data_IF_067474365077
#
_entry.id   IF_067474365077
#
_cell.length_a   1.000
_cell.length_b   1.000
_cell.length_c   1.000
_cell.angle_alpha   90.00
_cell.angle_beta   90.00
_cell.angle_gamma   90.00
#
_symmetry.space_group_name_H-M   'P 1'
#
loop_
_entity.id
_entity.type
_entity.pdbx_description
1 polymer ?
#
# COMPACT_ATOMS: atom_id res chain seq x y z
N UNK A 1 41.40 8.24 -3.42
CA UNK A 1 40.12 9.17 -3.23
C UNK A 1 39.10 9.81 -4.17
N UNK A 2 39.43 10.44 -5.85
CA UNK A 2 38.63 10.50 -6.61
C UNK A 2 38.60 9.00 -7.39
N UNK A 3 38.80 7.94 -7.26
CA UNK A 3 38.20 6.65 -7.99
C UNK A 3 37.44 5.69 -7.39
N UNK A 4 36.94 5.94 -6.02
CA UNK A 4 35.94 4.99 -4.95
C UNK A 4 34.56 6.04 -5.11
N UNK A 5 35.13 7.41 -5.50
CA UNK A 5 33.74 8.04 -6.01
C UNK A 5 32.83 7.90 -7.22
N UNK A 6 34.05 7.93 -8.13
CA UNK A 6 33.63 6.94 -9.39
C UNK A 6 32.67 5.94 -9.29
N UNK A 7 33.63 4.69 -8.68
CA UNK A 7 33.23 3.62 -8.66
C UNK A 7 31.92 3.35 -7.76
N UNK A 8 31.52 4.04 -7.26
CA UNK A 8 30.10 4.33 -6.37
C UNK A 8 29.17 5.10 -7.20
N UNK A 9 29.69 6.23 -8.12
CA UNK A 9 29.00 6.39 -9.12
C UNK A 9 28.25 5.42 -10.17
N UNK A 10 29.41 5.02 -10.59
CA UNK A 10 29.12 3.95 -11.67
C UNK A 10 28.27 3.06 -10.97
N UNK A 11 28.11 2.60 -10.11
CA UNK A 11 27.25 0.87 -9.71
C UNK A 11 26.12 2.22 -9.25
N UNK A 12 26.12 3.23 -8.94
CA UNK A 12 24.61 3.83 -8.53
C UNK A 12 23.99 3.88 -9.93
N UNK A 13 24.93 4.57 -11.06
CA UNK A 13 23.94 4.32 -12.30
C UNK A 13 23.60 3.31 -13.07
N UNK A 14 24.24 1.95 -12.70
CA UNK A 14 24.16 1.16 -13.11
C UNK A 14 23.23 0.08 -12.31
N UNK A 15 22.78 0.41 -11.07
CA UNK A 15 22.12 0.32 -10.67
C UNK A 15 20.59 0.92 -11.10
N UNK A 16 20.60 2.36 -11.12
CA UNK A 16 19.37 3.04 -11.60
C UNK A 16 18.99 2.44 -12.91
N UNK A 17 20.12 2.37 -13.82
CA UNK A 17 19.42 1.78 -15.68
C UNK A 17 19.80 0.85 -15.38
N UNK A 18 19.43 -0.38 -14.41
CA UNK A 18 19.37 -1.82 -14.69
C UNK A 18 18.27 -2.39 -13.45
N UNK A 19 17.88 -1.82 -12.95
CA UNK A 19 16.45 -1.84 -12.18
C UNK A 19 15.44 -1.40 -12.56
N UNK A 20 15.40 -0.31 -13.93
CA UNK A 20 14.26 -0.72 -15.25
C UNK A 20 14.51 -1.24 -16.36
N UNK A 21 15.19 -1.97 -16.73
CA UNK A 21 15.83 -2.35 -17.68
C UNK A 21 15.30 -3.94 -18.19
N UNK A 22 15.51 -4.46 -16.85
CA UNK A 22 15.18 -6.06 -16.37
C UNK A 22 14.50 -6.59 -15.56
N UNK A 23 13.37 -6.77 -15.71
CA UNK A 23 11.87 -7.44 -14.81
C UNK A 23 12.71 -8.65 -13.77
N UNK A 24 13.63 -9.34 -14.94
CA UNK A 24 14.10 -10.73 -13.72
C UNK A 24 15.66 -10.27 -12.81
N UNK A 25 15.73 -8.96 -12.51
CA UNK A 25 16.09 -8.54 -11.57
C UNK A 25 15.81 -7.75 -10.27
N UNK A 26 14.59 -7.81 -10.60
CA UNK A 26 13.93 -7.26 -9.26
C UNK A 26 14.04 -8.29 -8.14
N UNK A 27 14.00 -9.24 -8.51
CA UNK A 27 13.73 -10.47 -7.78
C UNK A 27 14.97 -10.70 -6.75
N UNK A 28 16.77 -10.17 -7.32
CA UNK A 28 17.23 -10.82 -6.54
C UNK A 28 18.19 -9.67 -5.48
N UNK A 29 17.27 -8.85 -5.02
CA UNK A 29 18.26 -8.04 -4.02
C UNK A 29 16.65 -7.15 -3.21
N UNK A 30 15.77 -7.67 -3.48
CA UNK A 30 14.17 -7.12 -2.29
C UNK A 30 14.79 -8.90 -1.43
N UNK A 31 15.00 -8.76 -0.05
CA UNK A 31 14.65 -9.44 1.07
C UNK A 31 13.08 -9.14 1.36
N UNK A 32 12.02 -9.56 0.31
CA UNK A 32 10.99 -9.87 0.25
C UNK A 32 9.97 -9.65 1.52
N UNK A 33 10.31 -9.83 2.59
CA UNK A 33 9.62 -10.32 3.80
C UNK A 33 9.49 -9.52 4.90
N UNK A 34 10.34 -8.76 4.80
CA UNK A 34 10.47 -7.16 5.67
C UNK A 34 10.08 -6.01 5.37
N UNK A 35 8.80 -5.26 6.01
CA UNK A 35 8.75 -4.02 5.52
C UNK A 35 8.16 -2.69 6.60
N UNK A 36 8.66 -1.77 7.01
CA UNK A 36 8.23 -0.46 7.74
C UNK A 36 6.98 0.13 7.43
N UNK A 37 6.07 0.31 8.34
CA UNK A 37 5.33 1.58 8.44
C UNK A 37 6.01 2.48 8.77
N UNK A 38 5.87 4.00 7.72
CA UNK A 38 6.09 4.96 7.75
C UNK A 38 5.47 6.39 8.44
N UNK A 39 4.08 6.14 7.87
CA UNK A 39 2.93 6.91 8.40
C UNK A 39 1.44 6.13 8.57
N UNK A 40 0.97 6.40 9.62
CA UNK A 40 -0.57 5.52 9.80
C UNK A 40 -1.69 7.09 9.34
N UNK A 41 -2.48 6.94 9.05
CA UNK A 41 -3.66 7.92 8.55
C UNK A 41 -5.38 7.25 8.92
N UNK A 42 -5.75 7.73 9.37
CA UNK A 42 -7.60 7.50 10.12
C UNK A 42 -8.22 9.08 9.76
N UNK A 43 -9.51 8.87 8.89
CA UNK A 43 -10.85 9.77 9.04
C UNK A 43 -12.00 9.20 9.96
N UNK A 44 -12.54 10.37 10.45
CA UNK A 44 -14.20 9.74 10.90
C UNK A 44 -15.14 10.23 9.80
N UNK A 45 -14.51 11.08 9.00
CA UNK A 45 -15.42 11.12 7.54
C UNK A 45 -14.96 10.64 6.31
N UNK A 46 -16.04 10.07 5.57
CA UNK A 46 -15.45 10.02 3.75
C UNK A 46 -15.04 11.26 3.57
N UNK A 47 -14.15 11.57 3.96
CA UNK A 47 -12.91 12.71 2.91
C UNK A 47 -12.52 11.37 2.30
N UNK A 48 -11.66 12.17 1.59
CA UNK A 48 -10.63 11.40 0.30
C UNK A 48 -9.51 11.22 0.95
N UNK A 49 -8.78 12.22 1.57
CA UNK A 49 -7.94 12.63 2.20
C UNK A 49 -7.59 12.21 3.79
N UNK A 50 -7.02 11.37 4.15
CA UNK A 50 -6.73 11.59 5.95
C UNK A 50 -5.61 11.75 6.24
N UNK A 51 -5.85 12.29 7.30
CA UNK A 51 -5.35 13.24 8.27
C UNK A 51 -4.30 11.91 9.00
N UNK A 52 -2.87 12.50 9.04
CA UNK A 52 -1.25 11.41 9.65
C UNK A 52 -1.72 11.40 11.40
N UNK A 53 -1.52 10.48 12.15
CA UNK A 53 -1.53 9.90 13.66
C UNK A 53 0.07 9.38 13.99
N UNK A 54 0.29 9.11 15.21
CA UNK A 54 1.73 8.70 15.63
C UNK A 54 1.05 7.65 15.77
N UNK A 55 -0.16 6.80 15.71
CA UNK A 55 -0.79 5.17 16.13
C UNK A 55 -2.17 5.62 15.74
N UNK A 56 -2.32 4.01 14.78
CA UNK A 56 -3.98 3.75 14.63
C UNK A 56 -3.98 2.48 15.77
N UNK A 57 -5.24 2.34 16.00
CA UNK A 57 -5.40 1.18 16.57
C UNK A 57 -6.43 0.23 15.60
N UNK A 58 -6.29 -0.79 15.28
CA UNK A 58 -6.97 -1.77 14.87
C UNK A 58 -7.73 -2.53 15.70
N UNK A 59 -9.28 -2.67 15.10
CA UNK A 59 -10.04 -3.91 15.86
C UNK A 59 -10.28 -4.97 14.95
N UNK A 60 -10.25 -5.97 15.25
CA UNK A 60 -10.56 -7.53 14.93
C UNK A 60 -11.81 -7.48 14.35
N UNK A 61 -11.45 -7.61 12.58
CA UNK A 61 -13.23 -8.05 11.66
C UNK A 61 -13.73 -6.35 11.71
N UNK A 62 -13.30 -5.52 12.08
CA UNK A 62 -13.77 -3.73 11.95
C UNK A 62 -13.36 -2.67 10.96
N UNK A 63 -12.08 -3.16 11.39
CA UNK A 63 -10.76 -1.92 10.60
C UNK A 63 -10.01 -1.36 12.05
N UNK A 64 -9.83 0.64 11.31
CA UNK A 64 -9.33 1.41 12.25
C UNK A 64 -10.23 1.87 12.78
N UNK A 65 -10.22 1.82 14.07
CA UNK A 65 -10.70 2.65 15.29
C UNK A 65 -10.93 4.27 14.83
N UNK A 66 -11.76 4.58 14.58
CA UNK A 66 -12.23 6.15 14.52
C UNK A 66 -12.05 6.49 12.77
N UNK A 67 -12.26 5.23 11.91
CA UNK A 67 -12.14 5.58 10.16
C UNK A 67 -13.70 5.32 10.21
N UNK A 68 -13.87 6.04 9.16
CA UNK A 68 -15.53 6.23 8.53
C UNK A 68 -15.57 4.70 7.71
N UNK A 69 -14.34 4.11 7.79
CA UNK A 69 -14.80 2.38 6.95
C UNK A 69 -14.87 0.99 7.72
N UNK A 70 -14.58 1.67 9.60
CA UNK A 70 -14.78 0.88 10.56
C UNK A 70 -16.51 -0.30 10.57
N UNK A 71 -16.37 -1.41 10.06
CA UNK A 71 -17.57 -1.95 10.60
C UNK A 71 -17.27 -3.33 9.77
N UNK A 72 -18.41 -4.38 10.02
CA UNK A 72 -18.63 -5.95 9.58
C UNK A 72 -18.91 -5.75 8.06
N UNK A 73 -19.97 -5.39 7.91
CA UNK A 73 -19.97 -4.90 6.51
C UNK A 73 -19.67 -3.73 5.66
N UNK A 74 -20.08 -3.78 4.07
CA UNK A 74 -19.39 -2.72 3.36
C UNK A 74 -20.04 -1.32 3.80
N UNK A 75 -18.92 -0.66 4.10
CA UNK A 75 -19.45 0.97 4.30
C UNK A 75 -19.54 1.68 3.01
N UNK A 76 -19.29 1.35 1.69
CA UNK A 76 -19.84 2.36 1.04
C UNK A 76 -21.05 2.00 0.30
N UNK A 77 -21.48 3.22 0.53
CA UNK A 77 -22.91 3.42 -0.06
C UNK A 77 -23.75 2.63 -1.14
N UNK A 78 -22.94 2.61 -2.32
CA UNK A 78 -23.13 2.18 -3.85
C UNK A 78 -23.12 0.45 -3.64
N UNK A 79 -22.35 -0.24 -2.77
CA UNK A 79 -22.42 -1.74 -2.62
C UNK A 79 -23.47 -2.10 -1.39
N UNK A 80 -24.20 -1.20 -0.47
CA UNK A 80 -25.18 -2.02 0.34
C UNK A 80 -26.38 -2.13 -0.30
N UNK A 81 -26.52 -2.18 -1.84
CA UNK A 81 -27.18 -2.53 -2.51
C UNK A 81 -28.09 -3.65 -2.81
N UNK A 82 -27.03 -4.45 -2.41
CA UNK A 82 -26.63 -6.21 -2.97
C UNK A 82 -27.78 -6.77 -1.61
N UNK A 83 -28.40 -7.84 -1.31
CA UNK A 83 -28.61 -8.75 -0.30
C UNK A 83 -28.44 -9.96 -0.48
N UNK A 84 -27.46 -11.02 0.60
CA UNK A 84 -27.14 -10.27 1.77
C UNK A 84 -25.97 -9.49 1.27
N UNK A 85 -25.91 -8.54 2.64
CA UNK A 85 -25.11 -6.69 2.35
C UNK A 85 -23.35 -7.88 2.47
N UNK A 86 -22.80 -7.63 1.52
CA UNK A 86 -21.70 -8.41 1.63
C UNK A 86 -20.57 -7.73 2.52
N UNK A 87 -19.77 -8.62 3.03
CA UNK A 87 -18.86 -8.57 3.85
C UNK A 87 -17.55 -7.54 3.95
N UNK A 88 -16.90 -6.06 4.90
CA UNK A 88 -16.44 -5.88 4.22
C UNK A 88 -14.77 -5.93 4.08
N UNK A 89 -14.59 -5.96 2.98
CA UNK A 89 -13.29 -6.73 2.79
C UNK A 89 -11.89 -5.92 2.73
N UNK A 90 -12.45 -4.19 3.06
CA UNK A 90 -11.75 -3.12 2.62
C UNK A 90 -11.26 -2.34 4.25
N UNK A 91 -11.12 -2.83 5.09
CA UNK A 91 -11.22 -2.77 6.77
C UNK A 91 -10.04 -1.69 6.81
N UNK A 92 -8.77 -1.37 6.49
CA UNK A 92 -7.78 -0.74 5.73
C UNK A 92 -6.87 -1.04 4.90
N UNK A 93 -6.84 0.38 4.78
CA UNK A 93 -5.94 0.38 3.34
C UNK A 93 -4.08 0.79 3.80
N UNK A 94 -3.81 0.43 2.81
CA UNK A 94 -2.37 0.40 2.20
C UNK A 94 -2.07 0.44 1.18
N UNK A 95 -0.71 1.53 1.25
CA UNK A 95 -0.32 1.96 -0.37
C UNK A 95 1.69 1.88 0.39
N UNK A 96 2.55 1.72 -0.60
CA UNK A 96 3.40 1.56 -0.75
C UNK A 96 4.52 3.17 -0.77
N UNK A 97 5.03 3.71 0.08
CA UNK A 97 5.69 5.16 -0.37
C UNK A 97 6.32 4.94 -1.82
N UNK A 98 6.88 4.29 -2.14
CA UNK A 98 7.90 4.06 -3.26
C UNK A 98 7.19 4.33 -4.56
N UNK A 99 5.62 4.13 -4.62
CA UNK A 99 4.70 5.10 -5.22
C UNK A 99 4.72 6.80 -5.52
N UNK A 100 4.71 6.98 -4.19
CA UNK A 100 4.86 8.71 -3.80
C UNK A 100 5.81 9.16 -4.53
N UNK A 101 7.30 8.20 -4.15
CA UNK A 101 8.82 8.86 -5.04
C UNK A 101 8.16 8.85 -6.91
N UNK A 102 7.82 7.65 -7.57
CA UNK A 102 7.43 7.33 -8.49
C UNK A 102 6.23 8.74 -8.92
N UNK A 103 5.57 9.33 -8.55
CA UNK A 103 4.44 10.62 -8.44
C UNK A 103 4.91 11.73 -8.37
N UNK A 104 6.57 12.24 -7.37
CA UNK A 104 7.09 13.25 -7.02
C UNK A 104 8.15 13.76 -8.68
N UNK A 105 8.35 12.35 -9.19
CA UNK A 105 9.36 12.43 -10.48
C UNK A 105 8.42 12.95 -11.43
N UNK A 106 8.80 13.72 -12.16
CA UNK A 106 8.19 14.15 -13.80
C UNK A 106 8.19 12.86 -14.17
N UNK A 107 7.16 13.28 -14.93
CA UNK A 107 6.51 12.10 -15.74
C UNK A 107 5.90 11.90 -17.30
N UNK A 108 5.29 11.17 -17.64
CA UNK A 108 4.76 10.90 -19.31
C UNK A 108 3.80 12.29 -19.57
N UNK A 109 3.16 13.13 -18.86
CA UNK A 109 2.65 14.33 -18.58
C UNK A 109 3.30 15.39 -18.46
N UNK A 110 4.50 15.53 -18.72
CA UNK A 110 5.38 16.45 -17.91
C UNK A 110 5.25 16.99 -16.57
N UNK A 111 4.90 16.16 -15.84
CA UNK A 111 4.06 16.85 -14.34
C UNK A 111 5.16 15.95 -13.27
N UNK A 112 5.29 16.51 -12.36
CA UNK A 112 5.46 15.99 -10.66
C UNK A 112 4.56 16.03 -9.90
N UNK A 113 4.01 15.07 -9.28
CA UNK A 113 3.08 15.36 -7.79
C UNK A 113 3.61 15.00 -6.26
N UNK A 114 3.66 16.24 -6.06
CA UNK A 114 3.48 15.89 -4.23
C UNK A 114 2.64 15.45 -3.46
N UNK A 115 2.81 14.12 -2.98
CA UNK A 115 1.99 13.12 -2.64
C UNK A 115 2.70 12.97 -0.87
N UNK A 116 1.67 13.09 -0.07
CA UNK A 116 2.17 13.04 1.22
C UNK A 116 1.11 11.50 1.69
N UNK A 117 1.84 10.86 2.75
CA UNK A 117 1.23 10.20 2.93
C UNK A 117 -0.37 10.63 4.02
N UNK A 118 -0.92 9.57 3.58
CA UNK A 118 -2.79 9.55 3.65
C UNK A 118 -3.11 10.79 2.74
N UNK A 119 -2.51 11.58 1.95
CA UNK A 119 -3.39 12.07 0.67
C UNK A 119 -4.28 11.19 0.21
N UNK A 120 -3.74 9.94 -0.57
CA UNK A 120 -4.52 9.08 -0.95
C UNK A 120 -5.50 8.05 -0.51
N UNK A 121 -5.86 8.39 0.83
CA UNK A 121 -6.79 7.70 1.34
C UNK A 121 -6.63 6.32 2.03
N UNK A 122 -5.01 6.33 2.04
CA UNK A 122 -4.41 4.75 2.76
C UNK A 122 -4.75 4.72 4.38
N UNK A 123 -4.53 3.81 5.27
CA UNK A 123 -4.74 4.16 6.59
C UNK A 123 -2.94 3.94 7.15
N UNK A 124 -2.18 3.18 6.20
CA UNK A 124 -1.11 2.31 6.53
C UNK A 124 0.01 2.54 4.68
N UNK A 125 0.68 3.77 5.40
CA UNK A 125 1.80 3.94 4.27
C UNK A 125 3.06 3.07 4.39
N UNK A 126 3.51 2.24 3.46
CA UNK A 126 4.64 1.28 3.69
C UNK A 126 5.69 1.77 2.98
N UNK A 127 7.23 0.91 3.80
CA UNK A 127 8.10 1.11 2.81
C UNK A 127 9.23 0.13 2.81
N UNK A 128 9.96 -0.36 1.76
CA UNK A 128 10.84 -1.25 1.98
C UNK A 128 9.72 -3.28 1.35
N UNK A 129 8.58 -2.75 1.02
CA UNK A 129 7.14 -3.68 1.00
C UNK A 129 6.64 -3.56 -0.68
N UNK A 130 6.70 -4.52 -0.98
CA UNK A 130 6.32 -5.07 -2.17
C UNK A 130 4.49 -4.85 -2.23
N UNK A 131 4.16 -4.24 -1.73
CA UNK A 131 2.33 -4.62 -1.56
C UNK A 131 1.31 -5.32 -2.76
N UNK A 132 1.63 -4.46 -3.96
CA UNK A 132 1.01 -5.11 -4.80
C UNK A 132 1.46 -6.54 -5.85
N UNK A 133 2.18 -7.19 -5.04
CA UNK A 133 3.04 -8.05 -5.68
C UNK A 133 2.70 -9.35 -4.28
N UNK A 134 2.31 -8.80 -3.29
CA UNK A 134 1.63 -10.11 -2.18
C UNK A 134 0.43 -11.26 -2.88
N UNK A 135 0.35 -12.05 -2.48
CA UNK A 135 -0.67 -13.24 -2.50
C UNK A 135 -1.82 -12.64 -2.02
N UNK A 136 -2.72 -12.76 -2.40
CA UNK A 136 -4.18 -12.95 -1.67
C UNK A 136 -4.08 -13.49 -0.70
N UNK A 137 -4.64 -13.55 0.58
CA UNK A 137 -4.31 -14.08 2.09
C UNK A 137 -2.96 -14.29 2.70
N UNK A 138 -1.91 -13.41 2.12
CA UNK A 138 -0.96 -13.08 2.54
C UNK A 138 -1.31 -12.06 4.01
N UNK A 139 -0.35 -12.56 5.51
CA UNK A 139 -0.89 -12.40 6.17
C UNK A 139 0.17 -11.02 6.89
N UNK A 140 0.26 -9.36 7.32
CA UNK A 140 1.08 -8.62 7.33
C UNK A 140 0.69 -8.45 9.24
N UNK A 141 1.57 -8.70 9.93
CA UNK A 141 1.99 -8.54 11.08
C UNK A 141 2.98 -7.34 11.53
N UNK A 142 2.44 -6.68 11.96
CA UNK A 142 2.71 -5.54 12.45
C UNK A 142 3.98 -5.49 14.43
N UNK A 143 4.60 -5.56 14.19
CA UNK A 143 5.21 -5.84 15.28
C UNK A 143 6.24 -4.29 15.51
N UNK A 144 5.88 -3.69 16.63
CA UNK A 144 6.13 -2.64 17.17
C UNK A 144 7.80 -2.62 17.72
N UNK A 145 8.35 -1.11 18.29
CA UNK A 145 9.52 -1.39 18.87
C UNK A 145 9.58 -1.95 19.84
N UNK A 146 10.06 -3.16 20.54
CA UNK A 146 9.80 -3.60 22.03
C UNK A 146 9.34 -4.86 22.00
N UNK A 147 8.14 -4.67 20.80
CA UNK A 147 7.40 -6.07 21.06
C UNK A 147 8.33 -7.57 19.94
N UNK A 148 7.91 -8.84 20.64
CA UNK A 148 8.21 -10.25 20.32
C UNK A 148 7.18 -10.37 18.99
N UNK A 149 8.15 -10.87 17.75
CA UNK A 149 7.25 -11.25 16.53
C UNK A 149 6.57 -12.30 16.91
N UNK A 150 6.96 -13.36 18.38
CA UNK A 150 5.94 -14.38 18.59
C UNK A 150 4.90 -13.90 19.55
N UNK A 151 4.35 -12.65 19.91
CA UNK A 151 3.78 -12.02 20.55
C UNK A 151 2.80 -11.99 20.15
N UNK A 152 1.25 -10.89 21.00
CA UNK A 152 0.55 -10.42 20.12
C UNK A 152 0.71 -9.26 19.59
N UNK A 153 0.21 -9.14 18.07
CA UNK A 153 0.53 -8.27 17.59
C UNK A 153 -0.81 -8.03 16.86
N UNK A 154 -0.92 -7.17 16.19
CA UNK A 154 -1.80 -6.59 14.91
C UNK A 154 -1.27 -7.26 13.61
N UNK A 155 -3.16 -7.65 13.12
CA UNK A 155 -2.49 -8.29 11.93
C UNK A 155 -3.13 -7.99 11.24
N UNK A 156 -3.01 -7.93 9.47
CA UNK A 156 -4.17 -7.13 8.49
C UNK A 156 -3.86 -8.69 7.50
N UNK A 157 -4.91 -9.43 6.85
CA UNK A 157 -4.75 -10.16 5.82
C UNK A 157 -5.11 -9.41 4.91
N UNK A 158 -4.05 -9.23 3.78
CA UNK A 158 -4.69 -9.09 1.82
C UNK A 158 -5.68 -9.80 1.71
N UNK A 159 -6.45 -9.06 0.80
CA UNK A 159 -7.60 -9.09 0.20
C UNK A 159 -7.63 -9.04 -1.74
N UNK A 160 -6.89 -7.72 -1.75
CA UNK A 160 -6.39 -7.93 -3.56
C UNK A 160 -6.18 -5.84 -3.20
N UNK A 161 -6.36 -5.97 -4.53
CA UNK A 161 -6.02 -4.57 -5.40
C UNK A 161 -6.71 -3.54 -4.82
N UNK A 162 -6.31 -2.22 -4.59
CA UNK A 162 -7.56 -1.31 -4.11
C UNK A 162 -7.58 -0.54 -6.03
N UNK A 163 -8.91 -0.10 -6.54
CA UNK A 163 -9.22 0.09 -7.24
C UNK A 163 -8.80 1.88 -7.32
N UNK A 164 -7.96 2.62 -8.41
CA UNK A 164 -8.24 4.02 -8.48
C UNK A 164 -9.45 4.57 -8.69
N UNK A 165 -9.54 5.64 -8.46
CA UNK A 165 -11.15 5.90 -8.27
C UNK A 165 -10.81 7.45 -8.92
N UNK A 166 -12.14 7.76 -9.04
CA UNK A 166 -12.37 9.54 -9.94
C UNK A 166 -11.97 10.30 -8.96
N UNK A 167 -11.59 10.25 -7.87
CA UNK A 167 -11.40 11.09 -6.89
C UNK A 167 -9.85 11.42 -6.16
N UNK A 168 -9.39 10.66 -6.93
CA UNK A 168 -7.77 11.11 -7.57
C UNK A 168 -7.86 11.95 -8.71
N UNK A 169 -8.18 12.11 -9.51
CA UNK A 169 -8.68 12.97 -10.35
C UNK A 169 -8.72 14.04 -9.74
N UNK A 170 -9.81 14.48 -8.58
CA UNK A 170 -10.16 15.39 -8.19
C UNK A 170 -9.00 16.49 -7.30
N UNK A 171 -8.23 15.17 -6.66
CA UNK A 171 -7.63 15.84 -5.66
C UNK A 171 -6.15 16.22 -6.07
N UNK A 172 -5.58 15.87 -7.62
CA UNK A 172 -4.63 15.88 -8.53
C UNK A 172 -5.25 16.07 -9.99
N UNK A 173 -5.30 17.12 -10.68
CA UNK A 173 -5.48 16.31 -12.33
C UNK A 173 -4.45 15.92 -12.88
N UNK A 174 -4.29 14.84 -13.62
CA UNK A 174 -3.68 13.63 -14.40
C UNK A 174 -3.05 13.03 -13.43
N UNK A 175 -3.43 12.82 -12.25
CA UNK A 175 -2.94 12.03 -11.18
C UNK A 175 -3.22 10.49 -11.94
N UNK A 176 -4.16 10.25 -11.55
CA UNK A 176 -5.19 9.04 -11.76
C UNK A 176 -4.80 8.50 -12.92
N UNK A 177 -4.24 8.82 -14.13
CA UNK A 177 -3.43 8.35 -15.23
C UNK A 177 -2.03 7.47 -15.11
N UNK A 178 -1.47 8.28 -13.10
CA UNK A 178 -0.19 7.62 -13.39
C UNK A 178 -0.79 6.44 -12.44
N UNK A 179 -1.50 5.91 -12.03
CA UNK A 179 -2.05 4.96 -10.78
C UNK A 179 -2.84 3.81 -11.98
N UNK A 180 -2.45 3.72 -13.28
CA UNK A 180 -2.66 2.60 -14.26
C UNK A 180 -1.45 2.59 -15.11
N UNK A 181 -1.78 1.04 -15.16
CA UNK A 181 -0.44 0.72 -16.50
C UNK A 181 -1.31 0.12 -17.72
N UNK A 182 -1.43 0.75 -18.97
CA UNK A 182 -1.74 0.11 -19.94
C UNK A 182 -1.00 -0.20 -20.72
N UNK A 183 -1.86 -1.68 -21.71
CA UNK A 183 -0.78 -2.58 -23.03
C UNK A 183 -1.30 -1.51 -23.90
N UNK A 184 -0.95 -1.90 -25.23
CA UNK A 184 -0.56 -1.36 -26.67
C UNK A 184 -1.94 -1.21 -26.99
N UNK A 185 -3.14 -1.86 -26.45
CA UNK A 185 -4.36 -1.61 -26.84
C UNK A 185 -5.53 -0.84 -25.99
N UNK A 186 -4.51 -0.34 -25.23
CA UNK A 186 -5.01 0.38 -24.11
C UNK A 186 -5.80 -0.27 -22.95
N UNK A 187 -5.98 -1.45 -22.78
CA UNK A 187 -6.31 -2.31 -21.68
C UNK A 187 -5.34 -2.05 -20.43
N UNK A 188 -6.16 -1.93 -19.23
CA UNK A 188 -5.31 -1.75 -18.12
C UNK A 188 -4.58 -3.18 -18.03
N UNK A 189 -3.35 -3.09 -18.00
CA UNK A 189 -2.80 -4.04 -16.93
C UNK A 189 -2.15 -4.60 -15.71
N UNK A 190 -2.27 -3.08 -15.14
CA UNK A 190 -1.58 -2.64 -13.71
C UNK A 190 -1.98 -1.55 -13.37
N UNK A 191 -2.52 -2.14 -11.98
CA UNK A 191 -2.80 -0.88 -11.53
C UNK A 191 -1.94 -0.80 -9.83
N UNK A 192 -2.32 0.62 -9.64
CA UNK A 192 -0.99 1.46 -8.67
C UNK A 192 -1.60 2.22 -8.13
N UNK A 193 -2.37 1.42 -6.99
CA UNK A 193 -3.04 2.50 -5.96
C UNK A 193 -2.97 1.81 -4.26
N UNK A 194 -2.27 0.74 -3.87
CA UNK A 194 -1.78 -0.07 -3.05
C UNK A 194 -2.98 -1.26 -3.07
N UNK A 195 -3.07 -1.75 -1.55
CA UNK A 195 -4.12 -3.09 -1.45
C UNK A 195 -5.17 -2.84 -0.55
N UNK A 196 -5.82 -3.68 -0.27
CA UNK A 196 -7.25 -3.90 0.70
C UNK A 196 -6.59 -4.84 1.17
N UNK A 197 -7.45 -4.64 2.38
CA UNK A 197 -7.46 -5.89 3.71
C UNK A 197 -7.89 -5.85 4.33
N UNK A 198 -8.51 -7.06 5.49
CA UNK A 198 -9.19 -6.96 6.57
C UNK A 198 -8.29 -7.64 8.68
N UNK A 199 -8.64 -6.65 9.27
CA UNK A 199 -7.92 -7.26 10.68
C UNK A 199 -8.16 -8.55 11.10
N UNK A 200 -7.28 -9.03 11.07
CA UNK A 200 -7.34 -10.87 11.82
C UNK A 200 -7.17 -11.06 12.97
N UNK A 201 -5.73 -9.94 14.04
CA UNK A 201 -5.79 -9.72 14.67
C UNK A 201 -5.74 -8.15 15.45
N UNK A 202 -6.40 -7.83 16.49
CA UNK A 202 -6.55 -6.11 16.84
C UNK A 202 -5.02 -5.76 17.85
N UNK A 203 -5.07 -4.46 17.21
CA UNK A 203 -4.12 -4.40 18.26
C UNK A 203 -3.09 -2.66 17.51
N UNK A 204 -2.03 -1.90 17.91
CA UNK A 204 -1.70 -0.52 17.82
C UNK A 204 -0.83 -1.07 16.84
N UNK A 205 -1.13 0.32 15.98
CA UNK A 205 0.17 0.11 14.83
C UNK A 205 0.67 1.51 15.16
N UNK A 206 2.07 1.54 14.61
CA UNK A 206 2.95 3.06 14.85
C UNK A 206 3.61 3.52 13.89
N UNK A 207 4.12 4.69 13.79
CA UNK A 207 5.73 4.98 12.76
C UNK A 207 6.53 4.12 13.31
N UNK A 208 6.84 3.80 12.37
CA UNK A 208 8.60 2.75 12.48
C UNK A 208 7.99 1.12 12.76
N UNK A 209 6.74 0.89 13.17
CA UNK A 209 6.48 -0.61 13.12
C UNK A 209 6.91 -1.58 11.67
N UNK A 210 7.66 -2.18 12.47
CA UNK A 210 8.06 -3.29 11.61
C UNK A 210 7.21 -4.41 11.08
N UNK A 211 7.00 -4.67 9.63
CA UNK A 211 5.95 -5.56 8.78
C UNK A 211 6.34 -6.63 8.65
N UNK A 212 5.74 -7.89 9.68
CA UNK A 212 6.16 -9.48 9.08
C UNK A 212 5.43 -9.66 8.10
N UNK A 213 5.90 -10.33 6.79
CA UNK A 213 4.91 -11.16 5.49
C UNK A 213 4.79 -12.37 6.04
N UNK A 214 3.95 -12.81 5.92
CA UNK A 214 3.39 -14.42 5.89
C UNK A 214 2.42 -14.27 5.35
N UNK A 215 3.16 -15.35 3.83
CA UNK A 215 2.57 -15.98 2.87
C UNK A 215 1.49 -16.88 2.72
N UNK A 216 0.69 -16.88 2.63
CA UNK A 216 -0.19 -18.47 2.13
C UNK A 216 0.57 -19.61 1.13
N UNK A 217 -0.27 -20.62 1.50
CA UNK A 217 1.02 -22.21 1.15
C UNK A 217 1.01 -22.36 -0.57
N UNK A 218 -0.22 -21.35 -1.43
CA UNK A 218 -0.90 -21.41 -2.33
C UNK A 218 -1.28 -19.71 -2.99
N UNK A 219 0.45 -19.36 -4.05
CA UNK A 219 -0.16 -17.94 -4.29
C UNK A 219 -1.36 -17.92 -5.14
N UNK A 220 -1.93 -16.98 -4.56
CA UNK A 220 -3.04 -16.65 -5.52
C UNK A 220 -3.59 -14.61 -6.09
N UNK A 221 -3.04 -14.10 -7.24
CA UNK A 221 -2.59 -12.95 -7.75
C UNK A 221 -4.33 -11.99 -6.90
N UNK A 222 -4.04 -10.76 -7.19
CA UNK A 222 -4.38 -9.46 -6.12
C UNK A 222 -5.56 -9.61 -7.32
N UNK A 223 -6.26 -9.71 -7.61
CA UNK A 223 -7.49 -8.63 -8.36
C UNK A 223 -8.21 -7.40 -7.35
N UNK A 224 -9.08 -6.72 -8.24
CA UNK A 224 -9.35 -5.72 -7.80
C UNK A 224 -10.60 -5.99 -6.32
N UNK A 225 -10.61 -5.09 -5.39
CA UNK A 225 -11.54 -5.30 -4.39
C UNK A 225 -12.73 -3.78 -4.00
#
# INVERSE_FOLDING_TARGET
MYQLVYAAFIVLILYTSVYYLIPSIKWIFFSHKLGTVISVSRSPTHSFSKPTFNEIILIANLGVEGDSHLGVEVQHLSRRKALPIPPNLRQVHLIQSELFDEFKAIGPDGKGYDINPGDLGENITTRGLDVLNLSVGTRLKFVNEGEDENGKCAVVRVTGLRNPCPQISKFREGLMARCVVKDENGKVVERKAGIMSVVEAGGVVKKGTRIVVKNPWMFKKQDMV
#
